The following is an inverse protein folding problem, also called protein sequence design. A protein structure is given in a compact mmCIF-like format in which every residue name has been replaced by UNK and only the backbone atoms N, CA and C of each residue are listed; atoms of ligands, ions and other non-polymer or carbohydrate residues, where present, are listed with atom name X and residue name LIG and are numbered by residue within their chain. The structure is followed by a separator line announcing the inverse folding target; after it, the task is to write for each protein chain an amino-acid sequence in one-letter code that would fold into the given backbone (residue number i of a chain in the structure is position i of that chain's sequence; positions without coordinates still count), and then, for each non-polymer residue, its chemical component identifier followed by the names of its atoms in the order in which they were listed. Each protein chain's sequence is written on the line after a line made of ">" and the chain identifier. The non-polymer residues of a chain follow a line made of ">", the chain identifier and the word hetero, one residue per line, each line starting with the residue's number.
data_IF_054435220349
#
_entry.id   IF_054435220349
#
_cell.length_a   1.000
_cell.length_b   1.000
_cell.length_c   1.000
_cell.angle_alpha   90.00
_cell.angle_beta   90.00
_cell.angle_gamma   90.00
#
_symmetry.space_group_name_H-M   'P 1'
#
loop_
_entity.id
_entity.type
_entity.pdbx_description
1 polymer ?
#
# COMPACT_ATOMS: atom_id res chain seq x y z
N UNK A 1 13.18 -0.54 -10.67
CA UNK A 1 11.96 -1.60 -9.54
C UNK A 1 12.89 -1.92 -8.30
N UNK A 2 14.24 -2.44 -8.69
CA UNK A 2 15.09 -2.67 -7.32
C UNK A 2 14.99 -2.05 -6.05
N UNK A 3 14.69 -0.57 -5.92
CA UNK A 3 14.87 0.17 -5.14
C UNK A 3 13.23 0.56 -4.44
N UNK A 4 12.10 0.06 -5.23
CA UNK A 4 10.83 1.12 -4.90
C UNK A 4 10.76 -0.51 -3.78
N UNK A 5 10.72 -1.89 -4.02
CA UNK A 5 10.55 -3.18 -3.05
C UNK A 5 11.80 -2.95 -1.72
N UNK A 6 12.99 -2.04 -1.73
CA UNK A 6 13.81 -2.11 -1.04
C UNK A 6 13.21 -0.87 0.26
N UNK A 7 12.40 -0.22 0.08
CA UNK A 7 11.72 1.02 1.16
C UNK A 7 10.91 0.08 2.37
N UNK A 8 9.75 -0.57 1.93
CA UNK A 8 9.20 -1.49 2.69
C UNK A 8 10.04 -2.18 3.69
N UNK A 9 10.83 -2.93 2.74
CA UNK A 9 11.94 -3.78 3.54
C UNK A 9 12.73 -3.50 4.20
N UNK A 10 12.97 -2.01 4.17
CA UNK A 10 13.97 -1.49 4.78
C UNK A 10 13.42 -1.10 6.17
N UNK A 11 11.91 -0.79 5.77
CA UNK A 11 11.47 0.10 8.05
C UNK A 11 11.11 -1.02 7.82
N UNK A 12 10.62 -2.08 7.67
CA UNK A 12 10.62 -3.79 8.40
C UNK A 12 11.52 -4.40 9.55
N UNK A 13 12.57 -3.94 8.27
CA UNK A 13 13.97 -5.06 9.22
C UNK A 13 15.11 -3.72 9.92
N UNK A 14 14.86 -1.76 9.50
CA UNK A 14 16.10 -1.63 10.12
C UNK A 14 14.99 -1.04 10.93
N UNK A 15 14.03 -0.81 10.73
CA UNK A 15 13.24 0.46 11.77
C UNK A 15 11.92 -0.04 12.51
N UNK A 16 12.20 -1.32 12.25
CA UNK A 16 10.88 -2.38 13.49
C UNK A 16 9.59 -1.90 13.28
N UNK A 17 9.01 -1.21 11.83
CA UNK A 17 7.96 -0.89 11.27
C UNK A 17 7.14 -2.16 11.42
N UNK A 18 5.89 -2.33 12.14
CA UNK A 18 5.52 -3.74 12.38
C UNK A 18 3.75 -2.94 11.53
N UNK A 19 3.62 -2.13 11.70
CA UNK A 19 2.22 -1.51 10.81
C UNK A 19 2.30 -2.46 9.52
N UNK A 20 1.12 -2.91 8.96
CA UNK A 20 1.05 -3.85 7.49
C UNK A 20 0.42 -2.74 6.87
N UNK A 21 -0.31 -1.65 7.15
CA UNK A 21 -0.66 -0.72 6.70
C UNK A 21 0.21 0.25 6.01
N UNK A 22 1.13 0.74 6.93
CA UNK A 22 2.50 1.78 6.84
C UNK A 22 3.00 1.27 5.80
N UNK A 23 3.29 -0.25 6.07
CA UNK A 23 4.28 -0.90 4.81
C UNK A 23 3.96 -1.03 3.34
N UNK A 24 2.22 -1.34 3.53
CA UNK A 24 1.41 -1.24 2.33
C UNK A 24 1.51 0.25 1.72
N UNK A 25 1.34 1.36 2.26
CA UNK A 25 1.49 2.77 1.89
C UNK A 25 2.83 2.92 1.60
N UNK A 26 4.04 2.78 2.04
CA UNK A 26 5.29 2.75 1.98
C UNK A 26 5.63 1.94 0.66
N UNK A 27 4.95 0.86 0.20
CA UNK A 27 4.83 -0.09 -0.94
C UNK A 27 4.45 0.69 -2.12
N UNK A 28 3.15 1.54 -1.76
CA UNK A 28 2.77 2.42 -2.81
C UNK A 28 3.09 3.83 -2.97
N UNK A 29 3.64 4.53 -1.87
CA UNK A 29 4.47 6.19 -2.28
C UNK A 29 5.93 5.71 -3.28
N UNK A 30 6.45 4.10 -3.20
CA UNK A 30 7.80 4.11 -3.92
C UNK A 30 7.42 3.65 -4.90
N UNK A 31 6.30 3.26 -5.42
CA UNK A 31 6.11 2.72 -7.28
C UNK A 31 5.81 3.72 -8.12
N UNK A 32 4.61 4.67 -6.74
CA UNK A 32 3.87 6.03 -7.52
C UNK A 32 4.40 6.68 -7.55
N UNK A 33 6.25 7.00 -7.10
CA UNK A 33 7.01 8.31 -7.18
C UNK A 33 8.02 8.19 -8.28
N UNK A 34 8.33 6.62 -8.48
CA UNK A 34 9.92 6.07 -8.87
C UNK A 34 9.63 6.08 -10.07
N UNK A 35 8.17 6.74 -11.04
CA UNK A 35 8.02 6.11 -12.27
C UNK A 35 7.92 5.21 -12.64
N UNK A 36 8.51 3.55 -12.59
CA UNK A 36 9.02 2.54 -13.23
C UNK A 36 8.50 2.10 -14.75
N UNK A 37 7.52 2.33 -15.09
CA UNK A 37 6.83 1.97 -15.81
C UNK A 37 6.32 3.20 -16.69
N UNK A 38 6.35 3.27 -18.32
CA UNK A 38 5.78 3.89 -19.44
C UNK A 38 4.22 4.86 -18.93
N UNK A 39 3.64 3.19 -18.63
CA UNK A 39 2.10 3.72 -17.81
C UNK A 39 1.61 2.79 -17.34
N UNK A 40 0.35 3.85 -16.42
CA UNK A 40 0.19 2.87 -15.38
C UNK A 40 0.49 2.49 -13.94
N UNK A 41 1.49 3.11 -13.56
CA UNK A 41 2.16 3.49 -12.38
C UNK A 41 1.10 3.53 -11.48
N UNK A 42 0.34 4.62 -11.13
CA UNK A 42 -0.92 4.15 -10.44
C UNK A 42 -1.77 3.12 -9.86
N UNK A 43 -2.17 2.27 -10.87
CA UNK A 43 -2.82 1.21 -11.09
C UNK A 43 -1.86 0.19 -10.87
N UNK A 44 -0.84 -0.02 -10.94
CA UNK A 44 0.32 -1.31 -10.48
C UNK A 44 0.61 -1.24 -9.39
N UNK A 45 0.97 0.06 -8.68
CA UNK A 45 1.22 0.41 -7.22
C UNK A 45 0.27 0.55 -6.44
N UNK A 46 -0.90 0.27 -6.60
CA UNK A 46 -2.49 -0.06 -5.95
C UNK A 46 -2.64 -1.34 -5.63
N UNK A 47 -2.40 -1.62 -6.82
CA UNK A 47 -2.49 -3.46 -7.17
C UNK A 47 -1.45 -4.23 -6.13
N UNK A 48 -0.26 -3.57 -6.31
CA UNK A 48 0.71 -4.30 -5.15
C UNK A 48 0.74 -3.68 -3.79
N UNK A 49 0.27 -2.60 -3.25
CA UNK A 49 -0.33 -2.61 -1.91
C UNK A 49 -1.05 -3.53 -1.81
N UNK A 50 -2.75 -3.71 -2.07
CA UNK A 50 -3.72 -4.72 -1.95
C UNK A 50 -2.96 -6.07 -1.91
N UNK A 51 -2.40 -6.14 -2.70
CA UNK A 51 -1.44 -7.92 -2.72
C UNK A 51 -0.47 -7.75 -1.59
N UNK A 52 0.21 -6.93 -1.27
CA UNK A 52 0.94 -6.84 0.21
C UNK A 52 0.07 -6.89 1.39
N UNK A 53 -0.99 -6.56 1.41
CA UNK A 53 -1.82 -6.40 2.54
C UNK A 53 -2.48 -8.17 2.72
N UNK A 54 -3.50 -8.58 1.20
CA UNK A 54 -3.84 -9.75 1.33
C UNK A 54 -2.73 -11.07 1.89
N UNK A 55 -1.50 -10.63 1.22
CA UNK A 55 -0.46 -11.78 1.90
C UNK A 55 -0.16 -11.74 3.14
N UNK A 56 -0.37 -10.59 3.88
CA UNK A 56 0.05 -10.56 5.20
C UNK A 56 -1.67 -10.89 6.26
N UNK A 57 -2.36 -11.17 5.39
CA UNK A 57 -3.79 -11.47 6.39
C UNK A 57 -4.81 -10.63 6.87
N UNK A 58 -4.38 -8.98 5.21
CA UNK A 58 -5.18 -7.79 5.36
C UNK A 58 -6.11 -7.55 4.30
N UNK A 59 -7.02 -6.78 4.25
CA UNK A 59 -7.81 -6.30 3.15
C UNK A 59 -8.32 -4.99 3.15
N UNK A 60 -8.47 -4.22 2.02
CA UNK A 60 -9.52 -2.74 2.42
C UNK A 60 -10.57 -2.98 1.76
N UNK A 61 -11.63 -3.12 3.04
CA UNK A 61 -13.29 -3.12 2.66
C UNK A 61 -13.50 -1.47 2.42
N UNK A 62 -14.30 -1.39 1.37
CA UNK A 62 -14.83 -0.29 1.07
C UNK A 62 -16.20 0.00 0.86
N UNK A 63 -17.01 0.58 1.15
CA UNK A 63 -18.52 0.31 1.00
C UNK A 63 -18.65 1.16 -0.10
N UNK A 64 -18.56 1.96 -0.88
CA UNK A 64 -18.37 2.38 -2.03
C UNK A 64 -17.50 3.57 -2.52
N UNK A 65 -16.33 3.89 -2.10
CA UNK A 65 -15.75 4.86 -2.01
C UNK A 65 -14.45 4.53 -3.20
N UNK A 66 -14.48 4.14 -4.35
CA UNK A 66 -12.95 4.10 -5.08
C UNK A 66 -12.55 5.89 -5.48
N UNK A 67 -13.31 6.87 -5.40
CA UNK A 67 -12.95 7.76 -6.11
C UNK A 67 -11.92 8.38 -4.55
N UNK A 68 -12.55 8.15 -3.36
CA UNK A 68 -11.42 9.11 -2.29
C UNK A 68 -9.98 8.28 -2.28
N UNK A 69 -10.48 6.81 -2.81
CA UNK A 69 -8.73 5.71 -2.61
C UNK A 69 -7.80 6.40 -3.72
N UNK A 70 -8.13 6.34 -5.04
CA UNK A 70 -7.77 7.16 -6.07
C UNK A 70 -7.70 8.63 -5.72
N UNK A 71 -7.84 9.19 -5.19
CA UNK A 71 -7.66 10.78 -4.82
C UNK A 71 -6.32 11.05 -3.51
N UNK A 72 -6.42 9.89 -2.95
CA UNK A 72 -5.60 9.89 -1.84
C UNK A 72 -3.90 9.26 -2.50
N UNK A 73 -4.12 8.28 -3.59
CA UNK A 73 -3.35 7.74 -4.53
C UNK A 73 -2.63 8.99 -5.07
N UNK A 74 -3.98 9.55 -6.07
CA UNK A 74 -3.20 10.92 -6.78
C UNK A 74 -2.23 11.74 -6.09
N UNK A 75 -2.88 12.24 -5.02
CA UNK A 75 -1.99 13.10 -4.02
C UNK A 75 -1.38 12.52 -3.17
N UNK A 76 -0.55 11.39 -3.22
CA UNK A 76 0.58 10.72 -2.94
C UNK A 76 1.46 10.82 -4.02
N UNK A 77 1.22 10.84 -5.42
CA UNK A 77 1.73 10.99 -6.75
C UNK A 77 1.68 12.32 -6.74
N UNK A 78 1.34 13.25 -6.95
CA UNK A 78 1.80 14.68 -6.84
C UNK A 78 2.18 15.54 -5.60
N UNK A 79 2.34 14.81 -4.88
CA UNK A 79 3.30 15.08 -3.28
C UNK A 79 2.30 15.82 -2.44
N UNK A 80 0.79 16.01 -2.96
CA UNK A 80 0.12 16.85 -2.37
C UNK A 80 -0.32 16.23 -0.70
N UNK A 81 -0.22 14.90 -0.80
CA UNK A 81 -0.82 14.33 0.84
C UNK A 81 0.67 13.05 1.10
N UNK A 82 0.85 13.35 2.63
CA UNK A 82 2.27 12.95 2.71
C UNK A 82 1.80 10.81 3.27
N UNK A 83 2.61 9.89 3.09
CA UNK A 83 2.56 8.58 3.84
C UNK A 83 1.60 8.50 4.61
N UNK A 84 1.81 9.07 6.19
CA UNK A 84 1.61 8.97 7.16
C UNK A 84 -0.06 9.79 6.89
N UNK A 85 -0.17 10.74 6.29
CA UNK A 85 -2.09 11.10 6.27
C UNK A 85 -2.81 9.89 5.47
N UNK A 86 -2.41 9.13 4.20
CA UNK A 86 -3.03 7.92 3.59
C UNK A 86 -3.01 6.65 4.29
N UNK A 87 -1.93 6.55 5.47
CA UNK A 87 -2.06 5.34 6.10
C UNK A 87 -3.51 5.78 7.06
N UNK A 88 -3.24 6.81 7.80
CA UNK A 88 -4.82 7.41 8.93
C UNK A 88 -5.48 7.29 8.22
N UNK A 89 -5.71 7.92 6.85
CA UNK A 89 -7.39 8.01 6.14
C UNK A 89 -7.68 6.44 5.78
N UNK A 90 -6.61 5.60 5.77
CA UNK A 90 -6.91 4.21 5.51
C UNK A 90 -7.16 3.24 6.50
N UNK A 91 -6.98 3.98 7.91
CA UNK A 91 -6.84 2.86 8.95
C UNK A 91 -8.51 2.52 9.28
N UNK A 92 -9.42 3.38 9.17
CA UNK A 92 -10.93 2.90 9.42
C UNK A 92 -11.27 1.59 7.88
N UNK A 93 -10.69 1.37 7.00
CA UNK A 93 -11.05 0.65 5.76
C UNK A 93 -10.52 -1.01 5.78
N UNK A 94 -9.37 -0.68 6.58
CA UNK A 94 -8.44 -2.23 7.03
C UNK A 94 -9.34 -3.04 7.68
N UNK A 95 -9.62 -4.68 7.06
CA UNK A 95 -10.24 -5.16 8.03
C UNK A 95 -9.25 -6.86 7.86
N UNK A 96 -9.23 -7.27 8.57
CA UNK A 96 -8.60 -9.07 8.98
C UNK A 96 -9.32 -9.43 7.63
N UNK A 97 -8.55 -10.40 6.64
CA UNK A 97 -9.15 -10.66 5.83
C UNK A 97 -8.22 -12.47 5.80
N UNK A 98 -8.90 -13.36 6.03
CA UNK A 98 -9.02 -14.36 5.72
C UNK A 98 -8.75 -14.88 4.31
N UNK A 99 -7.81 -15.43 3.76
CA UNK A 99 -7.41 -15.82 2.54
C UNK A 99 -7.92 -16.96 2.68
N UNK A 100 -8.83 -17.46 1.40
CA UNK A 100 -9.75 -18.53 1.31
C UNK A 100 -8.68 -20.09 0.96
N UNK A 101 -7.40 -19.92 0.28
CA UNK A 101 -6.75 -20.86 0.91
C UNK A 101 -5.47 -20.33 1.94
N UNK A 102 -5.56 -21.67 2.73
CA UNK A 102 -4.87 -21.41 4.24
C UNK A 102 -3.70 -21.00 3.79
N UNK A 103 -2.46 -20.23 2.88
CA UNK A 103 -1.51 -19.62 2.82
C UNK A 103 -1.42 -18.54 3.65
N UNK A 104 -1.44 -18.81 5.30
CA UNK A 104 -0.97 -18.47 6.67
C UNK A 104 0.82 -18.04 5.80
N UNK A 105 1.43 -16.97 5.40
CA UNK A 105 2.53 -16.91 5.41
C UNK A 105 3.40 -16.73 6.61
N UNK A 106 3.72 -18.42 7.15
CA UNK A 106 4.57 -17.83 7.96
C UNK A 106 5.79 -17.60 8.16
#
# INVERSE_FOLDING_TARGET
>A
MSSALARPRHRYIYDGERDILWLAVSLLAAIVQNHPFEQGNKRTAFLAALIFLNKNGYDLTFPDENAKLADLVLGLAAHTKTEPEVVDALRAYIVEFDPPDGAKAR
#
